data_IF_006060897819
#
_entry.id   IF_006060897819
#
_cell.length_a   1.000
_cell.length_b   1.000
_cell.length_c   1.000
_cell.angle_alpha   90.00
_cell.angle_beta   90.00
_cell.angle_gamma   90.00
#
_symmetry.space_group_name_H-M   'P 1'
#
loop_
_entity.id
_entity.type
_entity.pdbx_description
1 polymer ?
#
# COMPACT_ATOMS: atom_id res chain seq x y z
N UNK A 1 -41.90 -43.53 -69.17
CA UNK A 1 -41.83 -41.48 -68.51
C UNK A 1 -40.76 -42.18 -67.29
N UNK A 2 -39.57 -41.93 -67.57
CA UNK A 2 -38.41 -41.89 -66.35
C UNK A 2 -38.26 -40.35 -65.51
N UNK A 3 -38.46 -40.10 -64.55
CA UNK A 3 -38.47 -38.79 -63.54
C UNK A 3 -36.90 -38.91 -63.05
N UNK A 4 -36.04 -38.27 -63.71
CA UNK A 4 -34.70 -38.59 -63.26
C UNK A 4 -34.64 -37.08 -61.85
N UNK A 5 -34.23 -38.01 -60.99
CA UNK A 5 -34.23 -37.22 -59.23
C UNK A 5 -32.88 -36.70 -59.07
N UNK A 6 -32.51 -35.53 -59.65
CA UNK A 6 -31.54 -34.73 -59.07
C UNK A 6 -31.12 -34.93 -57.44
N UNK A 7 -30.04 -35.52 -57.40
CA UNK A 7 -29.60 -35.47 -55.86
C UNK A 7 -28.47 -34.06 -56.03
N UNK A 8 -29.43 -33.18 -55.33
CA UNK A 8 -28.14 -32.12 -54.63
C UNK A 8 -27.40 -32.74 -53.38
N UNK A 9 -25.89 -32.82 -54.01
CA UNK A 9 -25.38 -33.03 -52.60
C UNK A 9 -25.16 -31.51 -52.05
N UNK A 10 -25.28 -31.44 -50.80
CA UNK A 10 -25.17 -30.09 -50.11
C UNK A 10 -23.71 -30.75 -49.18
N UNK A 11 -23.17 -29.94 -49.71
CA UNK A 11 -21.45 -30.14 -48.66
C UNK A 11 -21.47 -28.85 -47.83
N UNK A 12 -21.73 -29.39 -46.53
CA UNK A 12 -21.99 -28.27 -45.51
C UNK A 12 -20.41 -28.31 -44.89
N UNK A 13 -19.54 -27.35 -45.19
CA UNK A 13 -18.22 -26.92 -44.56
C UNK A 13 -18.84 -26.52 -43.26
N UNK A 14 -18.61 -27.18 -42.10
CA UNK A 14 -18.59 -27.01 -40.95
C UNK A 14 -17.15 -26.10 -40.90
N UNK A 15 -17.58 -25.25 -41.13
CA UNK A 15 -16.54 -23.90 -40.87
C UNK A 15 -16.47 -23.96 -38.97
N UNK A 16 -15.67 -24.64 -38.58
CA UNK A 16 -15.45 -24.86 -36.80
C UNK A 16 -14.29 -23.75 -36.44
N UNK A 17 -15.31 -22.51 -36.14
CA UNK A 17 -14.85 -21.39 -35.81
C UNK A 17 -14.17 -21.66 -34.50
N UNK A 18 -13.08 -21.98 -34.28
CA UNK A 18 -12.73 -21.66 -32.69
C UNK A 18 -12.87 -20.26 -32.38
N UNK A 19 -13.64 -19.56 -32.11
CA UNK A 19 -13.53 -18.66 -30.83
C UNK A 19 -12.36 -19.31 -30.07
N UNK A 20 -11.15 -18.76 -30.26
CA UNK A 20 -10.09 -18.78 -28.81
C UNK A 20 -10.56 -17.81 -28.16
N UNK A 21 -11.57 -18.29 -26.93
CA UNK A 21 -11.76 -16.91 -26.13
C UNK A 21 -10.48 -16.57 -25.54
N UNK A 22 -10.02 -15.21 -26.05
CA UNK A 22 -9.22 -14.56 -25.57
C UNK A 22 -9.63 -14.40 -23.83
N UNK A 23 -9.13 -15.49 -23.04
CA UNK A 23 -8.98 -15.37 -21.70
C UNK A 23 -8.20 -14.16 -21.49
N UNK A 24 -9.19 -13.14 -21.87
CA UNK A 24 -8.13 -11.48 -21.26
C UNK A 24 -7.87 -11.73 -19.94
N UNK A 25 -6.47 -11.81 -19.63
CA UNK A 25 -5.66 -11.77 -18.44
C UNK A 25 -6.05 -10.20 -18.33
N UNK A 26 -7.24 -10.84 -17.04
CA UNK A 26 -7.52 -9.59 -16.72
C UNK A 26 -6.29 -8.30 -16.37
N UNK A 27 -5.83 -7.57 -16.84
CA UNK A 27 -4.76 -6.38 -17.00
C UNK A 27 -4.87 -5.51 -15.75
N UNK A 28 -3.78 -5.72 -14.69
CA UNK A 28 -3.75 -4.69 -13.37
C UNK A 28 -4.26 -3.52 -13.41
N UNK A 29 -4.47 -2.70 -12.85
CA UNK A 29 -5.37 -0.95 -12.74
C UNK A 29 -4.37 -0.54 -13.49
N UNK A 30 -4.47 0.23 -14.35
CA UNK A 30 -4.25 1.11 -15.59
C UNK A 30 -3.08 2.28 -14.78
N UNK A 31 -2.47 2.58 -14.98
CA UNK A 31 -1.57 4.04 -14.39
C UNK A 31 -2.42 5.06 -14.38
N UNK A 32 -3.10 4.91 -15.66
CA UNK A 32 -3.96 6.36 -15.77
C UNK A 32 -5.13 6.42 -14.80
N UNK A 33 -5.60 5.12 -14.71
CA UNK A 33 -7.32 5.07 -13.53
C UNK A 33 -6.67 5.30 -12.40
N UNK A 34 -5.58 5.12 -11.46
CA UNK A 34 -4.67 4.90 -10.92
C UNK A 34 -4.54 6.41 -10.39
N UNK A 35 -4.26 7.06 -11.21
CA UNK A 35 -3.52 8.53 -10.95
C UNK A 35 -4.83 9.34 -11.28
N UNK A 36 -5.84 9.17 -12.43
CA UNK A 36 -6.96 9.77 -11.81
C UNK A 36 -8.19 9.74 -10.84
N UNK A 37 -8.20 8.54 -10.19
CA UNK A 37 -9.12 8.18 -8.78
C UNK A 37 -7.99 9.31 -7.67
N UNK A 38 -6.84 9.08 -7.83
CA UNK A 38 -6.04 9.17 -6.64
C UNK A 38 -6.14 11.30 -6.74
N UNK A 39 -5.89 11.87 -8.02
CA UNK A 39 -6.02 13.19 -7.95
C UNK A 39 -7.62 14.08 -7.60
N UNK A 40 -8.71 13.09 -8.37
CA UNK A 40 -9.89 13.83 -8.13
C UNK A 40 -10.48 13.05 -6.78
N UNK A 41 -10.00 11.97 -5.91
CA UNK A 41 -9.73 11.68 -4.13
C UNK A 41 -9.07 13.27 -3.71
N UNK A 42 -8.04 13.43 -3.42
CA UNK A 42 -7.42 14.34 -3.19
C UNK A 42 -8.51 16.08 -3.07
N UNK A 43 -8.82 15.95 -4.65
CA UNK A 43 -9.87 17.09 -4.76
C UNK A 43 -11.03 17.28 -3.93
N UNK A 44 -11.23 16.08 -4.23
CA UNK A 44 -12.98 16.43 -3.20
C UNK A 44 -12.96 16.08 -1.45
N UNK A 45 -11.73 16.09 -1.11
CA UNK A 45 -11.45 15.58 -0.13
C UNK A 45 -11.08 16.83 0.74
N UNK A 46 -10.48 18.47 -0.36
CA UNK A 46 -10.14 19.59 -0.07
C UNK A 46 -11.07 20.38 0.01
N UNK A 47 -12.10 19.78 -0.72
CA UNK A 47 -13.61 20.61 -0.73
C UNK A 47 -14.84 20.01 0.37
N UNK A 48 -14.98 18.85 0.23
CA UNK A 48 -15.79 18.47 1.52
C UNK A 48 -15.47 18.46 2.92
N UNK A 49 -14.24 18.33 3.23
CA UNK A 49 -13.76 19.02 4.59
C UNK A 49 -13.02 20.11 4.49
N UNK A 50 -13.83 21.34 4.32
CA UNK A 50 -12.73 22.86 4.44
C UNK A 50 -12.62 23.10 5.70
N UNK A 51 -12.99 22.46 6.60
CA UNK A 51 -12.41 22.80 8.86
C UNK A 51 -11.87 21.48 8.97
N UNK A 52 -10.74 21.38 8.56
CA UNK A 52 -10.06 19.82 9.12
C UNK A 52 -9.83 20.08 11.08
N UNK A 53 -10.24 19.21 12.07
CA UNK A 53 -10.32 19.20 13.19
C UNK A 53 -9.62 18.40 13.92
N UNK A 54 -9.08 17.69 14.91
CA UNK A 54 -8.85 16.99 15.95
C UNK A 54 -9.72 16.06 15.85
N UNK A 55 -9.13 14.67 15.93
CA UNK A 55 -10.03 13.35 15.15
C UNK A 55 -9.75 12.67 14.05
N UNK A 56 -9.48 11.35 14.01
CA UNK A 56 -8.73 10.53 13.23
C UNK A 56 -9.71 10.67 11.58
N UNK A 57 -11.07 11.07 11.86
CA UNK A 57 -11.98 10.92 10.40
C UNK A 57 -11.76 13.29 10.20
N UNK A 58 -11.37 13.36 9.07
CA UNK A 58 -11.51 14.47 8.67
C UNK A 58 -10.35 15.62 9.60
N UNK A 59 -9.79 14.62 9.90
CA UNK A 59 -8.45 15.36 11.11
C UNK A 59 -7.30 15.08 10.38
N UNK A 60 -6.57 13.61 11.13
CA UNK A 60 -5.10 12.87 11.05
C UNK A 60 -5.21 12.54 9.83
N UNK A 61 -6.69 11.95 9.33
CA UNK A 61 -6.05 11.15 8.35
C UNK A 61 -6.44 11.60 7.02
N UNK A 62 -7.37 12.59 6.90
CA UNK A 62 -6.84 14.20 5.89
C UNK A 62 -5.36 14.64 5.56
N UNK A 63 -4.77 15.24 6.57
CA UNK A 63 -3.32 15.83 7.18
C UNK A 63 -2.50 15.09 6.43
N UNK A 64 -2.68 13.60 7.48
CA UNK A 64 -1.44 12.86 6.80
C UNK A 64 -1.61 12.32 5.36
N UNK A 65 -2.79 12.19 4.86
CA UNK A 65 -3.03 11.52 3.39
C UNK A 65 -2.69 12.35 2.94
N UNK A 66 -2.94 14.02 2.66
CA UNK A 66 -2.73 14.79 1.79
C UNK A 66 -0.77 15.63 1.91
N UNK A 67 0.31 15.10 3.17
CA UNK A 67 1.07 15.30 3.37
C UNK A 67 1.68 14.00 2.75
N UNK A 68 1.69 12.92 2.65
CA UNK A 68 1.60 12.03 2.17
C UNK A 68 1.96 11.82 0.79
N UNK A 69 0.97 12.12 0.08
CA UNK A 69 0.27 12.89 -1.33
C UNK A 69 1.30 14.26 -1.98
N UNK A 70 1.80 14.69 -0.89
CA UNK A 70 2.13 16.33 -1.54
C UNK A 70 1.12 17.06 -2.29
N UNK A 71 0.07 16.56 -1.60
CA UNK A 71 -1.13 17.54 -2.02
C UNK A 71 -0.88 19.16 -1.74
N UNK A 72 -1.46 20.26 -2.66
CA UNK A 72 -1.13 21.49 -2.19
C UNK A 72 -2.31 21.92 -0.80
N UNK A 73 -1.62 21.56 0.30
CA UNK A 73 -2.62 22.87 0.91
C UNK A 73 -2.27 24.36 1.10
N UNK A 74 -2.93 25.00 1.48
CA UNK A 74 -2.97 26.86 2.07
C UNK A 74 -2.41 26.60 3.30
N UNK A 75 -1.62 27.45 3.62
CA UNK A 75 -1.01 27.83 4.78
C UNK A 75 -2.64 27.61 5.82
N UNK A 76 -3.25 28.07 5.64
CA UNK A 76 -4.78 28.11 6.21
C UNK A 76 -5.41 27.32 6.33
N UNK A 77 -5.39 26.34 5.92
CA UNK A 77 -6.02 25.26 5.80
C UNK A 77 -5.18 24.40 6.86
N UNK A 78 -3.63 24.18 6.76
CA UNK A 78 -2.94 24.04 8.18
C UNK A 78 -2.94 24.40 9.09
N UNK A 79 -3.12 25.63 9.25
CA UNK A 79 -3.09 26.39 10.50
C UNK A 79 -4.89 26.16 10.71
N UNK A 80 -6.04 25.79 10.36
CA UNK A 80 -7.17 25.53 11.21
C UNK A 80 -6.84 24.28 11.38
N UNK A 81 -6.53 23.03 11.28
CA UNK A 81 -6.10 21.92 11.67
C UNK A 81 -5.10 22.18 13.24
N UNK A 82 -4.15 23.15 12.99
CA UNK A 82 -3.54 23.42 14.08
C UNK A 82 -4.05 23.98 15.48
N UNK A 83 -5.07 25.00 14.79
CA UNK A 83 -5.64 25.58 15.72
C UNK A 83 -6.63 24.62 16.71
N UNK A 84 -6.78 23.59 15.57
CA UNK A 84 -8.11 22.46 16.40
C UNK A 84 -7.79 21.47 17.54
N UNK A 85 -6.08 21.21 17.25
CA UNK A 85 -5.22 20.39 18.15
C UNK A 85 -4.67 20.58 19.04
N UNK A 86 -4.59 22.36 18.73
CA UNK A 86 -4.22 23.07 20.31
C UNK A 86 -5.13 23.46 20.84
N UNK A 87 -6.02 23.81 20.34
CA UNK A 87 -7.52 23.88 21.05
C UNK A 87 -7.59 22.41 21.88
N UNK A 88 -7.74 21.59 21.45
CA UNK A 88 -8.09 20.17 22.05
C UNK A 88 -7.07 20.20 23.20
N UNK A 89 -5.59 20.33 22.91
CA UNK A 89 -4.92 19.95 24.33
C UNK A 89 -4.65 21.11 25.44
N UNK A 90 -5.56 21.94 24.97
CA UNK A 90 -5.25 23.23 26.06
C UNK A 90 -6.49 23.29 26.99
N UNK A 91 -7.86 22.60 26.37
CA UNK A 91 -9.32 22.29 26.74
C UNK A 91 -9.03 20.55 27.68
N UNK A 92 -7.95 19.98 27.16
CA UNK A 92 -7.91 18.34 27.71
C UNK A 92 -9.08 17.48 27.67
N UNK A 93 -9.06 16.38 27.71
CA UNK A 93 -9.73 15.36 28.07
C UNK A 93 -10.00 15.68 29.44
N UNK A 94 -11.81 15.73 29.49
CA UNK A 94 -12.58 15.78 30.80
C UNK A 94 -11.86 16.70 31.25
N UNK A 95 -11.40 18.10 30.91
CA UNK A 95 -10.91 19.13 31.54
C UNK A 95 -9.16 19.10 32.11
N UNK A 96 -8.78 18.32 31.70
CA UNK A 96 -7.32 18.00 32.14
C UNK A 96 -6.76 18.62 30.75
N UNK A 97 -5.79 19.86 31.01
CA UNK A 97 -5.24 20.46 30.29
C UNK A 97 -3.34 19.23 29.57
N UNK A 98 -3.29 19.04 28.34
CA UNK A 98 -2.48 18.27 27.96
C UNK A 98 -2.88 16.76 27.73
N UNK A 99 -3.97 16.62 28.13
CA UNK A 99 -4.16 14.87 27.81
C UNK A 99 -5.58 15.14 26.77
N UNK A 100 -5.53 14.35 25.65
CA UNK A 100 -6.34 14.13 24.63
C UNK A 100 -7.28 12.89 24.51
N UNK A 101 -7.19 12.11 25.56
CA UNK A 101 -7.61 11.07 26.48
C UNK A 101 -7.19 10.28 27.03
N UNK A 102 -7.90 9.53 27.92
CA UNK A 102 -7.30 9.24 29.66
C UNK A 102 -6.55 7.55 29.37
N UNK A 103 -6.91 6.97 28.20
CA UNK A 103 -7.47 5.25 27.40
C UNK A 103 -6.54 5.04 26.21
N UNK A 104 -7.32 6.29 25.59
CA UNK A 104 -6.66 6.19 24.04
C UNK A 104 -5.53 6.73 23.40
N UNK A 105 -4.34 5.65 24.07
CA UNK A 105 -2.94 6.75 23.28
C UNK A 105 -2.72 6.54 21.62
N UNK A 106 -3.60 5.64 21.06
CA UNK A 106 -3.55 6.06 19.79
C UNK A 106 -4.14 7.36 19.21
N UNK A 107 -4.93 8.56 20.21
CA UNK A 107 -5.07 9.82 19.57
C UNK A 107 -3.78 10.72 19.99
N UNK A 108 -3.25 10.56 20.52
CA UNK A 108 -1.61 11.33 21.02
C UNK A 108 -0.53 10.66 19.47
N UNK A 109 -0.72 9.35 19.36
CA UNK A 109 0.45 9.19 18.28
C UNK A 109 -0.16 9.57 16.88
N UNK A 110 -1.56 9.63 16.62
CA UNK A 110 -2.02 9.72 15.08
C UNK A 110 -1.78 11.50 15.30
N UNK A 111 -2.31 12.46 15.79
CA UNK A 111 -1.56 13.74 16.22
C UNK A 111 -0.35 13.93 16.13
N UNK A 112 0.99 12.90 16.31
CA UNK A 112 2.34 13.07 15.98
C UNK A 112 2.81 12.59 15.19
N UNK A 113 2.33 11.65 14.36
CA UNK A 113 2.56 11.21 12.89
C UNK A 113 1.47 12.49 11.57
N UNK A 114 0.17 12.81 12.11
CA UNK A 114 0.05 14.29 11.09
C UNK A 114 0.95 15.12 11.45
N UNK A 115 1.18 15.99 12.45
CA UNK A 115 2.12 16.81 13.02
C UNK A 115 3.76 16.79 12.03
N UNK A 116 3.98 15.41 12.60
CA UNK A 116 5.67 14.72 11.59
C UNK A 116 5.33 15.39 10.32
N UNK A 117 4.02 14.57 9.78
CA UNK A 117 3.58 14.44 8.00
C UNK A 117 3.60 16.18 7.80
N UNK A 118 3.43 16.91 8.22
CA UNK A 118 3.26 18.21 8.09
C UNK A 118 4.63 19.27 8.09
N UNK A 119 5.50 18.74 8.65
CA UNK A 119 6.54 19.46 9.13
C UNK A 119 6.55 20.19 10.58
N UNK A 120 5.79 19.96 10.75
CA UNK A 120 5.10 20.70 12.40
C UNK A 120 5.68 19.53 13.96
N UNK A 121 5.67 20.37 14.70
CA UNK A 121 6.60 19.78 16.10
C UNK A 121 5.34 19.71 17.07
N UNK A 122 5.70 18.07 17.41
CA UNK A 122 4.60 17.49 18.21
C UNK A 122 5.09 17.82 19.51
N UNK A 123 6.35 18.22 19.81
CA UNK A 123 6.89 18.19 21.04
C UNK A 123 6.86 19.48 21.72
N UNK A 124 5.78 20.58 21.11
CA UNK A 124 5.42 21.41 21.77
C UNK A 124 3.95 21.90 20.89
N UNK A 125 2.99 21.66 21.25
CA UNK A 125 1.59 21.71 21.35
C UNK A 125 0.67 22.29 22.09
N UNK A 126 0.71 23.72 22.03
CA UNK A 126 0.61 24.64 23.52
C UNK A 126 0.83 24.63 24.61
N UNK A 127 2.46 24.29 24.51
CA UNK A 127 3.39 24.17 25.67
C UNK A 127 3.38 22.56 25.97
N UNK A 128 2.53 21.75 25.65
CA UNK A 128 2.90 20.21 26.23
C UNK A 128 2.98 19.61 24.92
N UNK A 129 4.73 18.30 25.43
CA UNK A 129 4.95 17.63 24.94
C UNK A 129 4.11 16.49 24.74
N UNK A 130 3.40 15.99 23.44
CA UNK A 130 2.24 14.58 22.99
C UNK A 130 3.59 13.34 22.67
N UNK A 131 4.95 13.63 22.57
CA UNK A 131 5.64 12.49 22.68
C UNK A 131 6.03 11.81 23.87
N UNK A 132 5.79 13.01 24.73
CA UNK A 132 6.16 12.66 26.43
C UNK A 132 4.83 11.06 27.15
N UNK A 133 3.99 11.53 26.34
CA UNK A 133 2.44 10.31 26.58
C UNK A 133 2.62 9.13 26.30
N UNK A 134 3.82 9.15 25.63
CA UNK A 134 3.90 7.43 24.83
C UNK A 134 5.23 6.96 25.10
N UNK A 135 5.60 7.79 26.67
CA UNK A 135 6.86 7.33 27.45
C UNK A 135 6.13 5.70 28.54
N UNK A 136 5.10 6.07 28.31
CA UNK A 136 3.80 4.77 29.43
C UNK A 136 3.92 3.63 28.84
N UNK A 137 4.69 2.37 28.79
CA UNK A 137 4.26 1.57 28.32
C UNK A 137 3.12 0.54 28.52
N UNK A 138 2.29 1.11 29.91
CA UNK A 138 1.36 -0.09 30.10
C UNK A 138 0.16 1.03 29.83
N UNK A 139 0.44 2.10 29.88
CA UNK A 139 -0.47 3.47 28.86
C UNK A 139 -0.55 2.86 27.29
N UNK A 140 0.35 2.71 26.94
CA UNK A 140 0.79 2.39 25.59
C UNK A 140 -0.50 1.61 25.00
N UNK A 141 0.09 0.47 25.39
CA UNK A 141 -0.68 -1.11 25.41
C UNK A 141 -2.14 -1.45 25.33
N UNK A 142 -2.61 -0.11 26.85
CA UNK A 142 -4.15 -0.49 27.53
C UNK A 142 -4.91 -1.16 26.03
N UNK A 143 -4.68 -0.27 25.01
CA UNK A 143 -5.78 -0.54 23.71
C UNK A 143 -5.68 -1.53 23.02
N UNK A 144 -4.73 -2.55 23.76
CA UNK A 144 -4.40 -3.86 23.34
C UNK A 144 -3.46 -3.28 21.87
N UNK A 145 -3.33 -4.61 20.91
CA UNK A 145 -3.01 -3.76 19.48
C UNK A 145 -2.12 -2.87 18.96
N UNK A 146 -3.47 -1.94 18.80
CA UNK A 146 -3.37 -0.89 18.16
C UNK A 146 -2.85 0.29 18.71
N UNK A 147 -2.15 0.15 20.01
CA UNK A 147 -1.83 1.61 21.29
C UNK A 147 -0.05 1.26 20.50
N UNK A 148 0.83 0.35 20.80
CA UNK A 148 2.01 -0.46 20.49
C UNK A 148 2.15 -0.13 18.61
N UNK A 149 1.38 -0.39 18.21
CA UNK A 149 1.45 0.10 15.82
C UNK A 149 1.11 1.26 16.28
N UNK A 150 0.25 2.12 16.77
CA UNK A 150 0.54 3.76 16.56
C UNK A 150 1.58 4.09 17.01
N UNK A 151 2.04 3.87 18.39
CA UNK A 151 3.38 4.28 19.00
C UNK A 151 4.30 4.12 18.93
N UNK A 152 4.70 2.83 17.89
CA UNK A 152 6.07 2.62 17.08
C UNK A 152 5.75 3.77 15.60
N UNK A 153 4.53 4.25 15.29
CA UNK A 153 4.72 4.46 13.69
C UNK A 153 4.86 6.20 14.35
N UNK A 154 4.36 6.45 15.33
CA UNK A 154 4.50 7.88 16.00
C UNK A 154 5.81 8.17 16.59
N UNK A 155 6.69 7.65 16.98
CA UNK A 155 7.91 7.72 16.84
C UNK A 155 8.92 7.46 15.75
N UNK A 156 8.87 6.94 15.24
CA UNK A 156 9.45 6.42 13.55
C UNK A 156 9.12 7.45 12.55
N UNK A 157 8.28 8.44 13.08
CA UNK A 157 7.85 9.02 11.75
C UNK A 157 8.60 10.80 11.38
N UNK A 158 9.55 11.38 12.71
CA UNK A 158 10.72 12.13 12.74
C UNK A 158 12.17 11.25 13.66
N UNK A 159 12.07 9.86 13.48
CA UNK A 159 12.64 9.67 15.06
C UNK A 159 12.89 9.64 16.25
N UNK A 160 11.79 10.50 16.63
CA UNK A 160 11.27 11.10 18.07
C UNK A 160 11.98 10.04 19.58
N UNK A 161 12.82 10.50 19.93
CA UNK A 161 13.40 9.73 20.98
C UNK A 161 12.35 9.67 22.41
N UNK A 162 12.24 8.85 22.87
CA UNK A 162 11.20 9.05 23.91
C UNK A 162 11.95 9.63 24.99
N UNK A 163 11.06 10.76 25.91
CA UNK A 163 11.56 11.38 26.88
C UNK A 163 11.58 11.03 28.34
N UNK A 164 12.72 11.05 29.21
CA UNK A 164 12.33 10.12 30.67
C UNK A 164 11.14 10.98 31.01
N UNK A 165 10.47 10.74 31.53
CA UNK A 165 9.22 11.00 32.42
C UNK A 165 9.49 10.40 33.55
N UNK A 166 9.72 11.43 34.82
CA UNK A 166 9.27 10.82 36.24
C UNK A 166 8.18 10.48 36.64
N UNK A 167 8.33 9.25 37.74
CA UNK A 167 7.51 8.40 37.55
C UNK A 167 6.72 7.18 37.40
N UNK A 168 7.37 7.29 35.73
CA UNK A 168 6.97 6.10 35.16
C UNK A 168 7.93 4.66 35.24
N UNK A 169 6.92 3.61 35.95
CA UNK A 169 8.20 2.40 36.25
C UNK A 169 8.72 1.41 34.46
N UNK A 170 7.39 1.39 33.63
CA UNK A 170 7.36 0.52 32.56
C UNK A 170 7.49 1.51 31.63
N UNK A 171 8.73 1.85 31.27
CA UNK A 171 8.97 3.41 30.33
C UNK A 171 9.10 2.30 28.85
N UNK A 172 8.58 3.14 27.81
CA UNK A 172 8.66 2.57 26.22
C UNK A 172 9.38 2.37 26.11
N UNK A 173 9.90 1.74 24.99
CA UNK A 173 11.25 1.56 24.14
C UNK A 173 10.38 0.75 22.89
N UNK A 174 11.14 1.11 21.60
CA UNK A 174 10.82 0.42 20.40
C UNK A 174 11.00 -0.69 20.31
N UNK A 175 11.99 -1.37 21.26
CA UNK A 175 12.13 -2.35 21.02
C UNK A 175 10.60 -3.49 21.87
N UNK A 176 10.79 -2.79 22.66
CA UNK A 176 9.47 -3.34 23.63
C UNK A 176 7.92 -3.29 22.63
N UNK A 177 8.19 -2.00 22.30
CA UNK A 177 7.04 -1.93 21.15
C UNK A 177 6.85 -3.19 19.95
N UNK A 178 8.09 -3.23 19.10
CA UNK A 178 8.23 -4.81 18.31
C UNK A 178 7.33 -5.74 19.16
N UNK A 179 8.29 -5.85 20.56
CA UNK A 179 8.17 -7.56 20.96
C UNK A 179 6.45 -7.45 21.04
N UNK A 180 5.74 -6.56 21.60
CA UNK A 180 4.37 -6.59 21.78
C UNK A 180 3.67 -6.96 20.55
N UNK A 181 4.27 -6.48 19.34
CA UNK A 181 3.12 -6.32 18.36
C UNK A 181 3.73 -7.81 17.59
N UNK A 182 4.93 -8.67 18.07
CA UNK A 182 5.49 -9.94 17.35
C UNK A 182 4.97 -10.57 18.27
N UNK A 183 4.57 -10.59 19.69
CA UNK A 183 3.67 -11.49 20.38
C UNK A 183 2.20 -11.78 20.13
N UNK A 184 1.66 -10.86 19.63
CA UNK A 184 0.43 -10.76 19.34
C UNK A 184 -0.05 -11.61 17.95
N UNK A 185 1.12 -11.80 16.83
CA UNK A 185 0.61 -12.33 15.91
C UNK A 185 0.32 -13.86 16.01
N UNK A 186 -1.00 -14.10 15.31
CA UNK A 186 -1.67 -15.34 15.31
C UNK A 186 -0.99 -16.75 14.10
N UNK A 187 -1.38 -17.97 14.81
CA UNK A 187 -0.73 -19.28 13.93
C UNK A 187 -1.24 -18.69 12.34
N UNK A 188 -1.99 -18.24 12.04
CA UNK A 188 -1.94 -18.08 10.38
C UNK A 188 -1.25 -16.73 9.68
N UNK A 189 -0.45 -15.79 10.68
CA UNK A 189 0.64 -15.55 10.53
C UNK A 189 -0.04 -13.48 10.23
N UNK A 190 -1.09 -13.44 10.66
CA UNK A 190 -2.21 -12.14 11.04
C UNK A 190 -2.28 -11.73 12.02
N UNK A 191 -3.19 -10.38 12.48
CA UNK A 191 -3.06 -9.99 13.42
C UNK A 191 -4.98 -9.54 13.95
N UNK A 192 -5.39 -9.68 14.30
CA UNK A 192 -6.64 -9.43 14.85
C UNK A 192 -6.84 -8.64 16.11
N UNK A 193 -8.32 -7.80 16.72
CA UNK A 193 -7.95 -7.09 17.57
C UNK A 193 -8.87 -8.07 18.76
N UNK A 194 -9.39 -8.92 18.77
CA UNK A 194 -9.76 -10.03 19.61
C UNK A 194 -8.82 -10.67 20.34
N UNK A 195 -7.95 -10.97 19.69
CA UNK A 195 -6.60 -11.48 20.46
C UNK A 195 -6.78 -10.93 21.53
N UNK A 196 -6.44 -11.34 23.25
CA UNK A 196 -5.96 -10.79 24.33
C UNK A 196 -5.32 -11.60 25.27
N UNK A 197 -3.62 -11.16 25.46
CA UNK A 197 -3.41 -12.06 26.01
C UNK A 197 -3.38 -11.90 28.06
N UNK A 198 -3.35 -13.72 27.95
CA UNK A 198 -3.35 -13.81 29.37
C UNK A 198 -2.25 -14.31 29.74
N UNK A 199 -2.31 -14.73 31.21
CA UNK A 199 -1.20 -15.30 32.27
C UNK A 199 -1.23 -16.71 31.93
N UNK A 200 -2.12 -17.16 30.91
CA UNK A 200 -2.57 -18.60 30.97
C UNK A 200 -1.91 -18.88 29.12
N UNK A 201 -0.59 -19.30 29.15
CA UNK A 201 -0.27 -19.69 28.04
C UNK A 201 -0.85 -20.76 27.27
N UNK A 202 -1.38 -21.78 27.89
CA UNK A 202 -2.82 -22.58 26.93
C UNK A 202 -3.47 -21.99 26.38
N UNK A 203 -4.76 -20.54 27.23
CA UNK A 203 -5.24 -19.94 26.74
C UNK A 203 -5.13 -19.08 25.24
N UNK A 204 -3.68 -18.47 25.24
CA UNK A 204 -2.66 -18.13 24.76
C UNK A 204 -2.50 -18.41 23.52
N UNK A 205 -2.52 -19.76 23.24
CA UNK A 205 -2.31 -20.79 22.59
C UNK A 205 -3.74 -21.20 21.46
N UNK A 206 -4.50 -21.38 22.45
CA UNK A 206 -5.92 -21.50 22.09
C UNK A 206 -6.44 -20.72 21.32
N UNK A 207 -6.40 -19.61 21.56
CA UNK A 207 -7.19 -17.93 20.70
C UNK A 207 -6.15 -17.51 19.37
N UNK A 208 -4.52 -18.06 19.52
CA UNK A 208 -3.96 -17.84 18.56
C UNK A 208 -4.06 -18.87 16.91
N UNK A 209 -4.39 -19.91 17.45
CA UNK A 209 -4.83 -20.70 16.98
C UNK A 209 -6.88 -21.00 16.08
N UNK A 210 -7.33 -20.40 16.84
CA UNK A 210 -9.16 -19.96 16.76
C UNK A 210 -9.12 -18.82 15.65
N UNK A 211 -8.47 -17.87 16.56
CA UNK A 211 -9.00 -16.40 15.68
C UNK A 211 -8.01 -16.41 14.05
N UNK A 212 -8.39 -15.71 13.60
CA UNK A 212 -8.32 -15.42 12.11
C UNK A 212 -7.47 -13.62 12.05
N UNK A 213 -6.78 -13.78 11.07
CA UNK A 213 -5.90 -12.33 11.12
C UNK A 213 -6.96 -11.89 10.19
N UNK A 214 -7.41 -10.25 10.84
CA UNK A 214 -7.88 -9.22 10.25
C UNK A 214 -7.37 -8.36 9.27
N UNK A 215 -7.28 -8.18 7.93
CA UNK A 215 -6.60 -7.46 6.83
C UNK A 215 -6.63 -6.41 7.45
N UNK A 216 -7.45 -5.58 8.04
CA UNK A 216 -6.77 -3.63 8.55
C UNK A 216 -5.94 -4.25 9.51
N UNK A 217 -5.69 -4.83 10.86
CA UNK A 217 -4.62 -5.05 11.66
C UNK A 217 -2.96 -5.69 10.95
N UNK A 218 -3.76 -6.64 10.00
CA UNK A 218 -2.45 -7.34 9.75
C UNK A 218 -1.57 -6.18 9.25
N UNK A 219 -2.20 -5.44 8.35
CA UNK A 219 -1.49 -4.48 6.97
C UNK A 219 -1.10 -3.22 8.12
N UNK A 220 -1.76 -2.86 9.27
CA UNK A 220 -1.22 -1.72 10.19
C UNK A 220 -0.15 -2.34 10.75
N UNK A 221 0.16 -3.44 11.39
CA UNK A 221 1.27 -3.93 11.88
C UNK A 221 2.39 -4.49 10.84
N UNK A 222 2.24 -4.22 9.67
CA UNK A 222 3.11 -4.63 8.56
C UNK A 222 3.77 -3.36 8.74
N UNK A 223 3.07 -2.37 8.43
CA UNK A 223 3.34 -0.74 8.00
C UNK A 223 4.59 -0.66 8.90
N UNK A 224 3.74 -0.82 10.74
CA UNK A 224 4.94 -0.33 11.52
C UNK A 224 6.32 -1.26 11.78
N UNK A 225 6.27 -2.35 11.36
CA UNK A 225 7.15 -3.28 11.76
C UNK A 225 8.72 -3.05 10.59
N UNK A 226 7.88 -2.76 9.19
CA UNK A 226 8.53 -2.69 8.11
C UNK A 226 9.69 -2.15 8.03
N UNK A 227 10.14 -1.05 8.99
CA UNK A 227 11.42 -0.43 9.43
C UNK A 227 12.06 -1.32 9.95
N UNK A 228 11.50 -2.42 10.37
CA UNK A 228 13.03 -3.28 11.38
C UNK A 228 12.57 -4.48 11.15
N UNK A 229 12.96 -4.65 9.62
CA UNK A 229 12.78 -5.92 8.82
C UNK A 229 14.47 -6.04 8.60
N UNK A 230 15.36 -5.92 9.05
CA UNK A 230 16.66 -6.45 9.13
C UNK A 230 16.65 -7.32 10.56
N UNK A 231 15.29 -7.36 11.25
CA UNK A 231 15.24 -8.54 12.56
C UNK A 231 15.19 -9.16 11.92
N UNK A 232 15.60 -10.63 12.12
CA UNK A 232 15.27 -11.87 11.73
C UNK A 232 13.99 -12.29 12.35
N UNK A 233 13.28 -11.90 13.37
CA UNK A 233 11.99 -12.32 13.89
C UNK A 233 11.15 -11.15 13.31
N UNK A 234 11.10 -9.59 13.15
CA UNK A 234 10.33 -9.18 12.51
C UNK A 234 10.57 -9.89 11.07
N UNK A 235 11.53 -9.62 10.00
CA UNK A 235 11.13 -10.13 8.60
C UNK A 235 10.43 -11.66 8.76
N UNK A 236 10.68 -12.60 9.31
CA UNK A 236 9.31 -13.51 9.46
C UNK A 236 8.17 -13.57 9.75
N UNK A 237 8.10 -12.81 10.23
CA UNK A 237 6.36 -12.30 10.80
C UNK A 237 5.99 -11.55 9.73
N UNK A 238 6.83 -10.29 9.14
CA UNK A 238 6.03 -10.06 7.74
C UNK A 238 6.06 -10.41 6.81
N UNK A 239 6.77 -11.98 6.92
CA UNK A 239 7.04 -13.07 5.51
C UNK A 239 5.83 -14.05 5.98
N UNK A 240 5.01 -14.08 7.07
CA UNK A 240 4.00 -15.11 7.45
C UNK A 240 2.66 -13.90 7.54
N UNK A 241 2.65 -12.31 7.22
CA UNK A 241 1.82 -11.60 7.16
C UNK A 241 1.01 -11.81 5.85
N UNK A 242 2.33 -11.19 4.79
CA UNK A 242 2.08 -11.41 3.55
C UNK A 242 1.30 -12.50 3.28
N UNK A 243 1.70 -13.83 3.61
CA UNK A 243 1.20 -15.08 3.14
C UNK A 243 -0.33 -14.99 3.63
N UNK A 244 -0.19 -14.46 5.11
CA UNK A 244 -1.84 -14.21 5.21
C UNK A 244 -3.08 -13.09 4.40
N UNK A 245 -2.97 -12.32 4.28
CA UNK A 245 -3.41 -11.49 3.14
C UNK A 245 -3.63 -12.00 2.18
N UNK A 246 -2.67 -12.56 1.69
CA UNK A 246 -2.63 -13.39 0.21
C UNK A 246 -3.77 -14.93 0.28
N UNK A 247 -3.74 -15.14 1.42
CA UNK A 247 -5.09 -16.27 1.77
C UNK A 247 -6.40 -15.99 1.86
N UNK A 248 -6.17 -14.39 2.43
CA UNK A 248 -7.56 -14.22 2.97
C UNK A 248 -8.81 -13.58 2.22
N UNK A 249 -7.83 -13.01 1.01
CA UNK A 249 -7.75 -12.08 -0.29
C UNK A 249 -8.98 -12.86 -1.02
N UNK A 250 -9.82 -11.91 -1.54
CA UNK A 250 -11.31 -12.74 -2.07
C UNK A 250 -11.47 -13.00 -3.70
N UNK A 251 -12.15 -13.49 -4.12
CA UNK A 251 -11.90 -13.85 -5.80
C UNK A 251 -12.45 -12.25 -6.40
N UNK A 252 -12.99 -11.31 -5.71
CA UNK A 252 -12.69 -10.19 -6.44
C UNK A 252 -11.49 -9.25 -6.20
N UNK A 253 -10.77 -9.93 -5.49
CA UNK A 253 -9.54 -9.26 -5.23
C UNK A 253 -9.17 -8.24 -4.07
N UNK A 254 -10.41 -8.02 -3.29
CA UNK A 254 -11.00 -7.58 -1.72
C UNK A 254 -10.55 -8.55 -0.94
N UNK A 255 -11.76 -8.00 0.39
CA UNK A 255 -11.20 -8.70 1.24
C UNK A 255 -12.72 -8.59 2.19
N UNK A 256 -12.86 -9.13 3.34
CA UNK A 256 -14.10 -9.33 3.94
C UNK A 256 -13.21 -9.40 5.64
N UNK A 257 -13.74 -8.29 6.22
CA UNK A 257 -13.44 -8.17 7.55
C UNK A 257 -14.98 -7.19 8.18
N UNK A 258 -15.27 -7.93 9.01
CA UNK A 258 -16.32 -7.09 10.23
C UNK A 258 -18.16 -7.33 9.59
N UNK A 259 -17.69 -8.43 8.68
CA UNK A 259 -19.08 -8.96 7.99
C UNK A 259 -19.92 -7.97 6.29
N UNK A 260 -18.61 -7.46 6.34
CA UNK A 260 -18.51 -6.69 4.93
C UNK A 260 -17.34 -6.68 3.96
N UNK A 261 -17.12 -7.05 2.80
CA UNK A 261 -16.21 -6.36 1.71
C UNK A 261 -15.95 -4.77 2.04
N UNK A 262 -15.02 -3.91 2.17
CA UNK A 262 -14.39 -2.62 2.49
C UNK A 262 -13.81 -2.28 1.76
N UNK A 263 -13.86 -0.82 1.53
CA UNK A 263 -12.46 -0.24 1.23
C UNK A 263 -11.26 -0.37 1.83
N UNK A 264 -11.62 0.29 3.36
CA UNK A 264 -10.69 0.61 4.56
C UNK A 264 -10.10 -0.80 4.41
N UNK A 265 -10.48 -1.68 4.44
CA UNK A 265 -9.65 -3.33 4.73
C UNK A 265 -8.88 -3.58 3.66
N UNK A 266 -8.96 -3.56 2.18
CA UNK A 266 -8.24 -3.14 0.82
C UNK A 266 -6.88 -2.31 1.13
N UNK A 267 -7.38 -0.81 1.61
CA UNK A 267 -6.34 0.06 2.08
C UNK A 267 -5.14 -0.03 3.17
N UNK A 268 -5.67 -0.69 4.18
CA UNK A 268 -4.62 -0.85 5.21
C UNK A 268 -3.77 -2.08 4.38
N UNK A 269 -4.36 -3.17 4.01
CA UNK A 269 -3.08 -4.09 3.22
C UNK A 269 -2.57 -3.44 1.77
N UNK A 270 -3.15 -2.59 1.14
CA UNK A 270 -1.95 -1.72 0.32
C UNK A 270 -1.16 -1.18 1.15
N UNK A 271 -1.11 -0.53 1.81
CA UNK A 271 -0.37 0.25 3.38
C UNK A 271 0.69 -0.68 3.49
N UNK A 272 0.15 -1.98 3.86
CA UNK A 272 1.37 -2.88 4.53
C UNK A 272 2.09 -3.49 3.69
N UNK A 273 1.76 -3.73 2.50
CA UNK A 273 2.22 -4.41 1.44
C UNK A 273 3.20 -3.41 0.22
N UNK A 274 3.18 -2.36 0.45
CA UNK A 274 3.73 -1.44 -0.57
C UNK A 274 5.53 -1.11 0.48
N UNK A 275 4.75 -1.30 2.11
CA UNK A 275 5.73 -0.56 3.48
C UNK A 275 6.99 -1.40 3.52
N UNK A 276 6.75 -2.99 2.98
CA UNK A 276 7.68 -4.58 2.85
C UNK A 276 8.00 -4.57 1.37
N UNK A 277 8.02 -3.80 0.40
CA UNK A 277 8.16 -3.58 -0.65
C UNK A 277 7.28 -4.92 -1.86
N UNK A 278 6.84 -5.38 -1.65
CA UNK A 278 5.08 -5.57 -2.01
C UNK A 278 4.49 -4.72 -3.18
N UNK A 279 4.37 -5.06 -4.62
CA UNK A 279 3.44 -4.63 -5.17
C UNK A 279 1.90 -5.15 -5.51
N UNK A 280 1.21 -4.27 -4.73
CA UNK A 280 0.05 -4.91 -4.77
C UNK A 280 -0.98 -4.93 -5.74
N UNK A 281 -0.88 -4.37 -6.90
CA UNK A 281 -1.15 -4.21 -8.38
C UNK A 281 -0.59 -5.25 -9.15
N UNK A 282 0.62 -5.75 -9.30
CA UNK A 282 0.99 -6.76 -10.06
C UNK A 282 1.87 -7.95 -9.69
N UNK A 283 2.06 -8.14 -7.97
CA UNK A 283 2.60 -9.54 -7.33
C UNK A 283 1.65 -10.17 -7.53
N UNK A 284 1.77 -11.68 -8.33
CA UNK A 284 0.95 -13.02 -8.28
C UNK A 284 0.17 -13.15 -7.21
N UNK A 285 0.99 -13.91 -5.76
CA UNK A 285 0.34 -13.46 -4.72
C UNK A 285 -1.22 -12.70 -4.26
N UNK A 286 -1.87 -11.79 -5.13
CA UNK A 286 -2.24 -10.61 -4.65
C UNK A 286 -3.30 -10.04 -6.00
N UNK A 287 -3.29 -11.17 -6.69
CA UNK A 287 -4.11 -11.68 -7.82
C UNK A 287 -5.29 -12.20 -7.94
N UNK A 288 -6.65 -11.91 -8.00
CA UNK A 288 -7.35 -13.09 -7.92
C UNK A 288 -8.21 -13.08 -8.87
N UNK A 289 -8.55 -14.19 -9.82
CA UNK A 289 -9.43 -14.26 -10.82
C UNK A 289 -8.97 -12.72 -11.95
N UNK A 290 -7.39 -12.36 -11.69
CA UNK A 290 -7.11 -11.08 -12.40
C UNK A 290 -7.18 -10.22 -12.34
N UNK A 291 -8.02 -10.13 -11.18
CA UNK A 291 -8.03 -8.74 -10.24
C UNK A 291 -7.01 -8.91 -9.38
N UNK A 292 -6.14 -7.54 -9.05
CA UNK A 292 -5.12 -6.79 -8.06
C UNK A 292 -6.12 -5.98 -6.40
N UNK A 293 -5.41 -5.96 -5.78
CA UNK A 293 -5.63 -5.46 -4.62
C UNK A 293 -6.31 -4.16 -5.13
N UNK A 294 -5.15 -3.21 -5.97
CA UNK A 294 -5.51 -2.03 -6.54
C UNK A 294 -6.73 -1.76 -7.46
N UNK A 295 -7.29 -3.04 -7.88
CA UNK A 295 -7.85 -3.03 -9.26
C UNK A 295 -9.64 -3.40 -8.38
N UNK A 296 -9.64 -3.98 -7.34
CA UNK A 296 -10.77 -4.20 -6.24
C UNK A 296 -10.83 -2.66 -5.34
N UNK A 297 -9.48 -1.92 -4.74
CA UNK A 297 -10.05 -0.56 -4.06
C UNK A 297 -10.56 0.24 -5.23
N UNK A 298 -10.07 0.39 -6.51
CA UNK A 298 -10.66 0.95 -7.31
C UNK A 298 -12.16 0.90 -7.55
N UNK A 299 -12.81 -0.64 -7.71
CA UNK A 299 -14.32 -0.68 -7.67
C UNK A 299 -14.94 -0.04 -6.58
N UNK A 300 -14.36 0.69 -5.36
CA UNK A 300 -15.32 1.33 -4.87
C UNK A 300 -15.55 3.08 -4.83
N UNK A 301 -14.34 3.26 -5.58
CA UNK A 301 -14.76 4.67 -6.55
C UNK A 301 -15.56 4.91 -6.84
N UNK A 302 -15.98 6.59 -6.79
CA UNK A 302 -17.28 6.77 -7.43
C UNK A 302 -16.74 7.90 -8.48
N UNK A 303 -17.14 7.83 -9.57
CA UNK A 303 -16.28 8.72 -11.20
C UNK A 303 -17.24 10.04 -10.55
N UNK A 304 -18.10 9.87 -10.37
CA UNK A 304 -18.70 11.20 -10.39
C UNK A 304 -18.77 12.61 -9.62
N UNK A 305 -18.40 11.53 -8.03
CA UNK A 305 -17.98 12.82 -6.63
C UNK A 305 -16.29 12.56 -6.88
N UNK A 306 -15.68 11.05 -7.02
CA UNK A 306 -14.51 11.71 -6.96
C UNK A 306 -13.82 10.90 -5.35
N UNK A 307 -14.82 10.20 -4.55
CA UNK A 307 -15.10 9.64 -2.98
C UNK A 307 -14.78 8.42 -3.66
N UNK A 308 -15.03 7.58 -1.96
CA UNK A 308 -15.07 6.29 -2.23
C UNK A 308 -15.75 5.80 -0.78
N UNK A 309 -16.25 4.42 -1.34
CA UNK A 309 -17.84 3.81 -0.99
C UNK A 309 -16.82 3.31 0.43
N UNK A 310 -17.59 2.95 1.25
CA UNK A 310 -17.27 2.04 2.53
C UNK A 310 -17.63 0.38 2.01
N UNK A 311 -18.94 0.58 1.15
CA UNK A 311 -18.77 -0.88 0.66
C UNK A 311 -19.40 -0.61 -0.66
N UNK A 312 -19.55 -1.73 -1.58
CA UNK A 312 -20.10 -1.96 -3.24
C UNK A 312 -21.29 -2.26 -2.98
N UNK A 313 -22.02 -2.90 -2.25
CA UNK A 313 -23.84 -3.50 -2.05
C UNK A 313 -23.96 -3.31 -0.55
N UNK A 314 -24.98 -2.88 -0.24
CA UNK A 314 -25.87 -2.97 1.03
C UNK A 314 -25.39 -3.83 1.37
N UNK A 315 -25.02 -4.13 2.94
CA UNK A 315 -24.12 -5.06 3.79
C UNK A 315 -23.92 -4.74 5.25
N UNK A 316 -24.27 -5.54 6.09
CA UNK A 316 -23.92 -4.77 7.66
C UNK A 316 -24.53 -3.59 8.35
N UNK A 317 -25.45 -3.11 7.29
CA UNK A 317 -26.64 -1.70 7.87
C UNK A 317 -25.36 -0.71 7.08
N UNK A 318 -24.41 -0.92 6.18
CA UNK A 318 -23.96 0.11 5.53
C UNK A 318 -24.63 0.29 4.09
N UNK A 319 -24.54 1.03 3.49
CA UNK A 319 -25.33 1.52 2.21
C UNK A 319 -24.08 1.76 1.32
N UNK A 320 -23.98 1.54 -0.11
CA UNK A 320 -22.97 1.76 -1.22
C UNK A 320 -22.92 3.02 -1.30
N UNK A 321 -22.58 3.92 -0.40
CA UNK A 321 -22.12 5.49 -0.54
C UNK A 321 -20.89 5.96 -0.48
N UNK A 322 -21.06 7.24 -0.71
CA UNK A 322 -19.53 7.93 -0.68
C UNK A 322 -19.67 8.26 0.79
N UNK A 323 -18.35 7.78 1.20
CA UNK A 323 -17.97 7.93 2.63
C UNK A 323 -16.82 8.20 3.27
N UNK A 324 -17.24 8.90 4.24
CA UNK A 324 -15.37 10.06 4.34
C UNK A 324 -14.25 9.62 4.79
N UNK A 325 -14.76 8.32 5.91
CA UNK A 325 -13.79 7.39 6.80
C UNK A 325 -12.67 6.83 5.29
N UNK A 326 -13.57 5.89 4.14
CA UNK A 326 -13.29 5.16 3.31
C UNK A 326 -12.83 5.97 2.28
N UNK A 327 -13.03 6.88 2.15
CA UNK A 327 -12.24 7.96 0.96
C UNK A 327 -11.15 8.41 1.61
N UNK A 328 -10.84 8.67 2.71
CA UNK A 328 -9.77 9.27 3.59
C UNK A 328 -8.26 8.35 3.44
N UNK A 329 -8.93 7.34 3.83
CA UNK A 329 -8.30 5.86 4.00
C UNK A 329 -7.48 5.28 2.27
N UNK A 330 -8.55 5.45 1.42
CA UNK A 330 -8.38 5.20 0.19
C UNK A 330 -7.65 6.04 -0.45
N UNK A 331 -7.49 7.12 -0.18
CA UNK A 331 -6.53 8.43 -0.75
C UNK A 331 -5.07 8.45 0.15
N UNK A 332 -5.06 8.07 1.52
CA UNK A 332 -3.27 7.53 1.66
C UNK A 332 -2.48 6.75 1.16
N UNK A 333 -3.76 5.21 0.90
CA UNK A 333 -3.19 4.06 0.92
C UNK A 333 -2.80 4.10 -1.01
N UNK A 334 -3.54 5.09 -1.43
CA UNK A 334 -2.87 5.30 -3.32
C UNK A 334 -1.68 6.27 -2.75
N UNK A 335 -1.44 7.57 -2.32
CA UNK A 335 -0.18 7.83 -1.57
C UNK A 335 0.29 6.78 -1.61
N UNK A 336 0.33 6.01 0.00
CA UNK A 336 1.88 5.03 -0.41
C UNK A 336 1.99 4.29 -1.33
N UNK A 337 1.00 3.69 -2.39
CA UNK A 337 1.15 3.31 -3.18
C UNK A 337 2.18 3.65 -4.59
N UNK A 338 1.87 5.42 -4.77
CA UNK A 338 2.33 5.90 -5.84
C UNK A 338 3.78 5.75 -5.12
N UNK A 339 3.75 6.69 -3.76
CA UNK A 339 5.35 6.79 -3.78
C UNK A 339 6.34 5.42 -3.15
N UNK A 340 5.87 4.31 -3.21
CA UNK A 340 6.38 2.93 -3.57
C UNK A 340 6.66 2.35 -4.26
N UNK A 341 5.75 2.36 -5.31
CA UNK A 341 5.50 1.64 -6.87
C UNK A 341 5.95 2.51 -7.82
N UNK A 342 7.21 2.57 -8.22
CA UNK A 342 7.65 3.79 -9.53
C UNK A 342 6.40 3.48 -11.06
N UNK A 343 6.13 4.49 -11.66
CA UNK A 343 5.27 4.30 -13.01
C UNK A 343 6.09 3.79 -14.25
N UNK A 344 5.46 3.27 -14.83
CA UNK A 344 5.67 2.73 -16.24
C UNK A 344 6.87 4.20 -17.09
N UNK A 345 8.12 3.29 -17.27
CA UNK A 345 8.82 3.85 -18.27
C UNK A 345 8.54 3.55 -20.03
N UNK A 346 8.85 4.25 -20.88
CA UNK A 346 9.04 3.88 -21.98
C UNK A 346 10.58 3.90 -22.50
N UNK A 347 10.73 2.29 -23.74
CA UNK A 347 12.02 2.42 -24.68
C UNK A 347 11.71 3.54 -25.30
N UNK A 348 13.34 4.79 -25.80
CA UNK A 348 12.86 5.15 -26.79
C UNK A 348 13.50 4.61 -27.71
N UNK A 349 14.51 4.02 -27.68
CA UNK A 349 15.56 3.19 -28.31
C UNK A 349 16.23 2.00 -28.00
N UNK A 350 16.34 1.17 -29.11
CA UNK A 350 16.90 -0.31 -28.60
C UNK A 350 17.99 -0.47 -29.97
N UNK A 351 19.20 -0.91 -29.90
CA UNK A 351 19.64 -0.60 -31.27
C UNK A 351 21.26 -1.76 -30.76
N UNK A 352 21.56 -2.03 -32.01
CA UNK A 352 23.13 -2.54 -32.04
C UNK A 352 23.83 -1.99 -31.91
N UNK A 353 24.82 -1.96 -31.08
CA UNK A 353 25.78 -0.94 -30.68
C UNK A 353 27.02 -1.94 -30.72
N UNK A 354 27.18 -2.68 -31.19
CA UNK A 354 28.40 -3.95 -31.74
C UNK A 354 28.43 -5.31 -31.79
N UNK A 355 28.56 -6.12 -32.83
CA UNK A 355 28.72 -7.27 -33.03
C UNK A 355 27.39 -8.18 -32.01
N UNK A 356 28.03 -7.84 -30.72
CA UNK A 356 27.79 -8.75 -29.36
C UNK A 356 27.55 -7.70 -28.21
N UNK A 357 26.66 -6.44 -28.54
CA UNK A 357 25.73 -5.73 -27.46
C UNK A 357 24.86 -4.90 -28.22
N UNK A 358 23.61 -4.42 -27.41
CA UNK A 358 22.73 -3.19 -27.52
C UNK A 358 22.98 -2.44 -26.63
N UNK A 359 22.87 -1.35 -27.28
CA UNK A 359 22.31 0.21 -26.33
C UNK A 359 20.87 0.44 -26.18
N UNK A 360 20.10 0.58 -25.07
CA UNK A 360 19.03 0.75 -24.82
C UNK A 360 18.96 2.24 -24.25
N UNK A 361 17.99 2.74 -24.81
CA UNK A 361 17.82 3.70 -23.83
C UNK A 361 16.13 4.40 -23.70
N UNK A 362 16.22 5.07 -22.71
CA UNK A 362 14.31 4.91 -22.25
C UNK A 362 13.91 6.23 -21.68
N UNK A 363 12.41 6.67 -21.37
CA UNK A 363 12.61 8.38 -20.61
C UNK A 363 12.70 8.18 -19.72
N UNK A 364 12.96 9.12 -18.74
CA UNK A 364 13.53 9.06 -17.71
C UNK A 364 11.61 9.03 -16.72
N UNK A 365 11.42 7.84 -15.55
CA UNK A 365 10.12 7.91 -15.04
C UNK A 365 9.65 9.51 -14.32
N UNK A 366 8.24 9.55 -14.41
CA UNK A 366 7.54 10.60 -13.94
C UNK A 366 8.21 11.01 -12.91
N UNK A 367 8.29 12.78 -12.64
CA UNK A 367 8.36 13.53 -11.52
C UNK A 367 8.21 12.95 -10.26
N UNK A 368 6.98 12.89 -9.98
CA UNK A 368 6.58 12.52 -8.96
C UNK A 368 6.55 10.51 -8.62
N UNK A 369 6.93 9.71 -9.63
CA UNK A 369 7.46 8.71 -9.24
C UNK A 369 8.92 8.74 -8.53
N UNK A 370 8.58 8.29 -7.27
CA UNK A 370 9.91 8.21 -6.83
C UNK A 370 10.66 6.96 -7.01
N UNK A 371 11.64 7.12 -8.17
CA UNK A 371 12.10 6.19 -8.83
C UNK A 371 14.12 5.72 -8.20
N UNK A 372 14.59 5.14 -7.52
CA UNK A 372 16.04 4.73 -7.60
C UNK A 372 17.02 4.43 -8.86
N UNK A 373 15.86 3.78 -9.34
CA UNK A 373 16.79 3.28 -10.86
C UNK A 373 16.21 2.36 -11.66
N UNK A 374 17.10 1.77 -12.88
CA UNK A 374 16.19 0.89 -13.55
C UNK A 374 16.39 -0.43 -13.83
N UNK A 375 15.58 -1.90 -14.17
CA UNK A 375 15.79 -2.57 -14.86
C UNK A 375 15.67 -3.20 -16.32
N UNK A 376 16.61 -3.47 -16.84
CA UNK A 376 16.54 -3.45 -18.15
C UNK A 376 16.30 -5.22 -18.25
N UNK A 377 15.48 -5.89 -18.82
CA UNK A 377 15.39 -7.54 -19.17
C UNK A 377 15.62 -7.23 -20.71
N UNK A 378 16.51 -8.28 -21.43
CA UNK A 378 16.62 -9.09 -22.78
C UNK A 378 16.41 -10.53 -22.15
N UNK A 379 16.10 -11.23 -23.65
CA UNK A 379 15.65 -12.10 -23.65
C UNK A 379 15.90 -12.36 -25.17
N UNK A 380 16.04 -13.80 -25.85
CA UNK A 380 16.01 -14.51 -27.39
C UNK A 380 14.67 -14.91 -27.48
N UNK A 381 13.54 -15.16 -26.98
CA UNK A 381 12.14 -14.88 -27.40
C UNK A 381 11.35 -14.18 -26.55
N UNK A 382 9.92 -13.77 -26.76
CA UNK A 382 9.04 -12.88 -26.59
C UNK A 382 8.59 -13.12 -25.73
N UNK A 383 8.83 -14.34 -24.95
CA UNK A 383 7.83 -14.31 -23.62
C UNK A 383 8.85 -14.45 -22.51
N UNK A 384 10.24 -14.16 -22.52
CA UNK A 384 11.23 -13.39 -21.82
C UNK A 384 11.34 -14.95 -20.86
N UNK A 385 11.56 -15.99 -21.69
CA UNK A 385 12.13 -17.59 -20.75
C UNK A 385 13.17 -18.17 -21.53
N UNK A 386 14.02 -17.71 -22.19
CA UNK A 386 15.24 -17.76 -22.94
C UNK A 386 15.65 -16.95 -23.19
N UNK A 387 17.77 -17.55 -22.44
CA UNK A 387 18.87 -16.77 -22.45
C UNK A 387 18.19 -15.24 -21.65
N UNK A 388 17.75 -15.32 -20.53
CA UNK A 388 17.40 -14.01 -19.75
C UNK A 388 18.31 -13.25 -19.27
N UNK A 389 18.80 -12.02 -19.76
CA UNK A 389 19.78 -11.07 -19.23
C UNK A 389 19.01 -10.01 -18.66
N UNK A 390 19.19 -10.07 -17.04
CA UNK A 390 18.96 -9.20 -16.53
C UNK A 390 19.86 -7.60 -16.03
N UNK A 391 19.81 -6.50 -16.29
CA UNK A 391 20.39 -5.46 -15.73
C UNK A 391 19.99 -4.43 -14.72
N UNK A 392 20.91 -3.83 -13.89
CA UNK A 392 20.07 -3.15 -12.70
C UNK A 392 20.76 -1.54 -12.95
N UNK A 393 20.17 -0.59 -12.83
CA UNK A 393 20.81 0.75 -13.49
C UNK A 393 20.37 1.74 -12.66
N UNK A 394 21.07 1.77 -11.15
CA UNK A 394 21.27 2.48 -10.29
C UNK A 394 21.05 4.28 -10.72
N UNK A 395 20.43 5.07 -10.11
CA UNK A 395 20.40 6.33 -10.37
C UNK A 395 18.60 6.72 -11.51
N UNK A 396 17.89 7.55 -11.24
CA UNK A 396 16.60 8.12 -11.64
C UNK A 396 17.15 8.57 -13.37
N UNK A 397 18.13 9.50 -13.01
CA UNK A 397 18.91 10.27 -13.97
C UNK A 397 19.59 9.81 -15.25
N UNK A 398 19.91 8.09 -14.68
CA UNK A 398 20.82 7.19 -15.24
C UNK A 398 19.50 6.38 -16.99
N UNK A 399 19.60 7.42 -18.09
CA UNK A 399 18.26 6.74 -18.97
C UNK A 399 19.06 6.37 -20.20
N UNK A 400 20.08 5.57 -20.04
CA UNK A 400 20.79 4.58 -20.94
C UNK A 400 21.69 3.33 -20.86
N UNK A 401 22.01 2.61 -21.00
CA UNK A 401 22.72 1.21 -20.98
C UNK A 401 23.10 0.70 -22.08
N UNK A 402 24.77 0.34 -22.27
CA UNK A 402 25.29 -0.73 -23.15
C UNK A 402 25.01 -1.89 -22.57
N UNK A 403 24.48 -2.96 -22.88
CA UNK A 403 24.17 -4.23 -22.37
C UNK A 403 25.22 -4.80 -23.21
N UNK A 404 26.27 -5.76 -22.70
CA UNK A 404 27.71 -6.10 -23.27
C UNK A 404 27.53 -8.19 -23.69
N UNK A 405 28.07 -9.03 -23.45
CA UNK A 405 27.91 -10.19 -23.99
C UNK A 405 26.50 -10.58 -24.18
N UNK A 406 26.64 -10.57 -25.55
CA UNK A 406 24.89 -11.18 -26.48
C UNK A 406 25.65 -11.87 -27.38
N UNK A 407 24.96 -12.85 -27.86
CA UNK A 407 25.46 -13.88 -28.67
C UNK A 407 25.33 -12.82 -30.42
N UNK A 408 25.80 -13.17 -31.47
CA UNK A 408 25.66 -12.56 -32.48
C UNK A 408 24.79 -13.35 -33.16
N UNK A 409 23.93 -12.76 -34.26
CA UNK A 409 23.31 -13.43 -34.95
C UNK A 409 21.87 -13.73 -34.52
N UNK A 410 21.61 -13.38 -32.91
CA UNK A 410 20.62 -13.43 -32.12
C UNK A 410 19.41 -12.39 -32.69
N UNK A 411 18.07 -12.55 -32.55
CA UNK A 411 17.61 -11.65 -32.49
C UNK A 411 16.47 -11.30 -30.81
N UNK A 412 17.56 -10.02 -30.41
CA UNK A 412 16.82 -9.88 -28.79
C UNK A 412 15.33 -9.28 -28.41
N UNK A 413 14.71 -9.23 -27.45
CA UNK A 413 13.19 -9.03 -26.89
C UNK A 413 13.99 -7.93 -26.01
N UNK A 414 13.38 -6.86 -25.57
CA UNK A 414 14.29 -5.83 -24.85
C UNK A 414 13.20 -5.34 -24.09
N UNK A 415 12.80 -5.77 -22.87
CA UNK A 415 11.81 -4.73 -21.64
C UNK A 415 12.43 -3.81 -21.14
N UNK A 416 11.96 -2.88 -19.88
CA UNK A 416 12.24 -1.89 -18.63
C UNK A 416 11.71 -1.54 -17.93
N UNK A 417 11.91 -1.41 -16.96
CA UNK A 417 11.06 -0.94 -15.81
C UNK A 417 11.58 0.09 -14.76
N UNK A 418 11.31 0.40 -14.21
CA UNK A 418 11.59 1.39 -13.30
C UNK A 418 11.86 0.68 -12.03
N UNK A 419 12.27 0.83 -10.55
CA UNK A 419 12.41 0.31 -9.16
C UNK A 419 12.67 1.77 -8.46
N UNK A 420 11.76 1.67 -6.78
CA UNK A 420 12.83 2.23 -5.81
C UNK A 420 12.83 1.08 -4.74
N UNK A 421 13.78 1.10 -4.14
CA UNK A 421 14.67 0.74 -2.55
C UNK A 421 13.43 1.28 -1.66
N UNK A 422 12.51 0.51 -1.22
CA UNK A 422 11.80 0.74 0.10
C UNK A 422 12.50 -0.17 1.08
N UNK A 423 12.88 0.19 2.23
CA UNK A 423 13.31 -0.85 3.27
C UNK A 423 13.96 -1.93 3.18
N UNK A 424 15.51 -1.22 2.20
CA UNK A 424 16.20 -2.81 1.66
C UNK A 424 15.59 -3.25 0.61
N UNK A 425 14.71 -3.53 0.17
CA UNK A 425 13.52 -4.42 -0.92
C UNK A 425 13.70 -3.08 -1.86
N UNK A 426 13.60 -3.93 -3.52
CA UNK A 426 13.64 -3.29 -4.41
C UNK A 426 12.05 -3.96 -5.37
N UNK A 427 11.50 -2.55 -5.09
CA UNK A 427 9.91 -2.54 -5.72
C UNK A 427 10.19 -2.44 -6.89
N UNK A 428 9.46 -2.83 -7.94
CA UNK A 428 9.66 -2.82 -9.00
C UNK A 428 7.57 -2.51 -9.76
N UNK A 429 8.33 -1.16 -10.77
CA UNK A 429 6.87 -0.83 -11.63
C UNK A 429 6.63 -1.72 -12.38
N UNK A 430 5.41 -1.46 -13.51
CA UNK A 430 5.08 -1.90 -14.67
C UNK A 430 6.24 -2.16 -15.68
N UNK A 431 6.68 -2.89 -17.00
CA UNK A 431 7.39 -3.09 -17.46
C UNK A 431 6.80 -2.51 -18.80
N UNK A 432 7.86 -1.53 -19.88
CA UNK A 432 8.00 -1.36 -20.76
C UNK A 432 7.03 -2.26 -21.90
N UNK A 433 6.65 -1.65 -23.21
CA UNK A 433 6.15 -2.09 -24.41
C UNK A 433 7.63 -3.22 -24.97
N UNK A 434 7.86 -4.02 -25.57
CA UNK A 434 8.46 -4.70 -25.89
C UNK A 434 9.45 -3.90 -27.21
N UNK A 435 10.85 -4.01 -27.07
CA UNK A 435 11.39 -3.25 -28.69
C UNK A 435 12.46 -4.75 -28.80
N UNK A 436 12.38 -5.16 -30.10
CA UNK A 436 13.08 -6.15 -30.52
C UNK A 436 14.34 -5.84 -31.45
N UNK A 437 15.17 -6.57 -31.20
CA UNK A 437 16.66 -5.53 -31.89
C UNK A 437 17.56 -7.25 -32.55
N UNK A 438 18.17 -6.79 -33.68
CA UNK A 438 18.93 -8.22 -34.01
C UNK A 438 20.19 -7.78 -34.07
N UNK A 439 21.02 -8.77 -33.20
CA UNK A 439 22.26 -8.17 -33.41
C UNK A 439 23.52 -8.88 -34.87
#
# INVERSE_FOLDING_TARGET
MKKKILSLLLIMTLALTMTFGASGFASAASQSKITEAFEKCGDYIYETVTEPIFGSIGGEWVMYGFAQAGYPMSDEYVAKYQSSVEKAVREGYRGVPGQLHDRKYTEYSRVIVAYAALGLNPTDIAGYNMVEKLADFDSVVWQGINGPIWALRALDAENYDIPEVSGIENVTTRQKLINYILSYQLDDGGWNLYYSDSDDAAENAKQKAQLKGDPDLTGMAMTALAPYRSQTKVKAALDKAAKCLSSMQNSDGGYTAWGASSSESISQAICGLTSVGINPNTDSRFKKNGKSLVDALLSFYDEKTGGFRHVNTASGGYEPVVNQMATEQAYYALAAYRNTVPDKTTISKAVKSGSTSIKVTWKKAPSLSACSGYQVVLATNSGFTKNVKKVTVSGRSTVSKKITGLSKGKTYYVKVRAYKTVNGVKVYGTYSSVKKVKL
#
